data_IF_787596531118
#
_entry.id   IF_787596531118
#
_cell.length_a   1.000
_cell.length_b   1.000
_cell.length_c   1.000
_cell.angle_alpha   90.00
_cell.angle_beta   90.00
_cell.angle_gamma   90.00
#
_symmetry.space_group_name_H-M   'P 1'
#
loop_
_entity.id
_entity.type
_entity.pdbx_description
1 polymer ?
#
# COMPACT_ATOMS: atom_id res chain seq x y z
N UNK A 1 -15.45 -16.22 -23.35
CA UNK A 1 -14.63 -15.18 -23.24
C UNK A 1 -15.18 -14.38 -21.68
N UNK A 2 -14.79 -14.06 -20.84
CA UNK A 2 -15.26 -13.53 -19.61
C UNK A 2 -16.23 -12.57 -19.56
N UNK A 3 -17.15 -12.04 -18.25
CA UNK A 3 -18.35 -11.63 -18.18
C UNK A 3 -17.11 -10.08 -18.31
N UNK A 4 -17.37 -8.84 -19.08
CA UNK A 4 -16.59 -7.96 -18.62
C UNK A 4 -17.77 -6.95 -17.78
N UNK A 5 -18.97 -7.50 -17.33
CA UNK A 5 -20.11 -6.24 -16.62
C UNK A 5 -19.69 -6.89 -15.26
N UNK A 6 -19.58 -6.45 -14.25
CA UNK A 6 -19.53 -6.97 -13.18
C UNK A 6 -20.85 -7.59 -12.56
N UNK A 7 -21.33 -8.73 -11.76
CA UNK A 7 -22.81 -9.06 -11.21
C UNK A 7 -23.72 -7.98 -10.33
N UNK A 8 -22.55 -7.06 -9.39
CA UNK A 8 -23.51 -5.92 -8.91
C UNK A 8 -22.55 -4.55 -9.20
N UNK A 9 -23.35 -4.14 -9.81
CA UNK A 9 -23.05 -2.66 -10.49
C UNK A 9 -24.04 -1.51 -9.83
N UNK A 10 -23.50 -0.60 -9.23
CA UNK A 10 -24.98 0.94 -9.30
C UNK A 10 -24.82 1.73 -10.62
N UNK A 11 -25.82 2.24 -10.89
CA UNK A 11 -26.68 1.97 -11.96
C UNK A 11 -26.00 3.52 -12.88
N UNK A 12 -25.34 4.23 -11.73
CA UNK A 12 -24.11 5.31 -12.83
C UNK A 12 -23.07 4.92 -13.77
N UNK A 13 -22.98 3.48 -13.54
CA UNK A 13 -21.81 2.77 -14.06
C UNK A 13 -22.18 2.19 -15.58
N UNK A 14 -22.10 2.77 -16.50
CA UNK A 14 -22.02 2.05 -17.74
C UNK A 14 -20.92 1.34 -18.67
N UNK A 15 -19.73 1.90 -18.05
CA UNK A 15 -18.16 1.23 -18.94
C UNK A 15 -18.23 -0.39 -18.20
N UNK A 16 -17.74 -0.72 -19.20
CA UNK A 16 -17.21 -2.15 -19.22
C UNK A 16 -15.88 -2.62 -18.66
N UNK A 17 -15.65 -3.41 -18.06
CA UNK A 17 -14.54 -3.41 -17.28
C UNK A 17 -13.37 -3.83 -18.62
N UNK A 18 -12.03 -3.25 -18.02
CA UNK A 18 -10.81 -3.39 -19.15
C UNK A 18 -9.72 -4.14 -18.78
N UNK A 19 -9.12 -5.24 -18.74
CA UNK A 19 -7.52 -5.27 -18.57
C UNK A 19 -6.88 -4.34 -19.26
N UNK A 20 -6.01 -3.94 -17.93
CA UNK A 20 -5.23 -2.63 -18.02
C UNK A 20 -3.98 -3.04 -17.11
N UNK A 21 -3.13 -2.22 -17.77
CA UNK A 21 -1.91 -3.22 -17.40
C UNK A 21 -1.46 -1.33 -15.66
N UNK A 22 -1.04 -2.07 -15.06
CA UNK A 22 -0.92 -1.27 -13.34
C UNK A 22 0.08 -0.45 -13.70
N UNK A 23 0.88 -0.03 -14.55
CA UNK A 23 2.10 1.21 -14.84
C UNK A 23 1.05 2.00 -15.81
N UNK A 24 0.80 1.80 -16.45
CA UNK A 24 -0.39 3.13 -17.24
C UNK A 24 -0.83 3.79 -16.42
N UNK A 25 -1.55 3.50 -15.24
CA UNK A 25 -2.68 4.33 -14.07
C UNK A 25 -2.39 4.94 -13.46
N UNK A 26 -0.72 4.08 -12.86
CA UNK A 26 -0.50 3.85 -11.67
C UNK A 26 1.23 4.43 -11.35
N UNK A 27 1.85 5.38 -10.61
CA UNK A 27 3.03 5.46 -10.73
C UNK A 27 3.79 4.58 -9.28
N UNK A 28 4.85 3.70 -9.60
CA UNK A 28 5.19 2.70 -8.85
C UNK A 28 5.96 3.62 -8.07
N UNK A 29 6.13 3.62 -6.77
CA UNK A 29 7.10 4.20 -5.95
C UNK A 29 7.58 3.38 -5.17
N UNK A 30 9.15 3.09 -5.33
CA UNK A 30 9.24 1.49 -4.21
C UNK A 30 9.71 2.63 -3.08
N UNK A 31 10.09 1.92 -2.02
CA UNK A 31 9.68 2.59 -0.50
C UNK A 31 11.54 2.60 -0.65
N UNK A 32 11.86 3.51 0.61
CA UNK A 32 13.22 3.14 1.05
C UNK A 32 13.59 3.11 3.03
N UNK A 33 14.13 2.02 3.06
CA UNK A 33 14.42 1.63 4.54
C UNK A 33 15.34 2.94 4.59
N UNK A 34 14.90 2.63 6.26
CA UNK A 34 15.81 4.40 7.07
C UNK A 34 16.62 3.48 7.54
N UNK A 35 17.90 4.74 7.81
CA UNK A 35 19.26 3.85 8.76
C UNK A 35 18.75 3.01 9.92
N UNK A 36 19.41 2.00 10.11
CA UNK A 36 19.34 0.37 11.06
C UNK A 36 19.62 1.53 12.42
N UNK A 37 19.79 2.60 13.02
CA UNK A 37 20.61 3.56 13.89
C UNK A 37 19.44 4.41 14.34
N UNK A 38 18.54 3.86 13.46
CA UNK A 38 16.28 5.00 13.38
C UNK A 38 15.56 3.86 13.94
N UNK A 39 16.30 2.83 14.08
CA UNK A 39 15.24 1.52 14.31
C UNK A 39 15.08 1.43 16.18
N UNK A 40 14.09 1.46 16.25
CA UNK A 40 13.01 1.50 18.21
C UNK A 40 12.21 0.61 18.16
N UNK A 41 12.50 -0.51 19.76
CA UNK A 41 11.44 -0.95 19.78
C UNK A 41 10.25 -0.06 20.87
N UNK A 42 10.01 1.01 20.39
CA UNK A 42 8.88 1.91 21.36
C UNK A 42 7.95 1.90 20.15
N UNK A 43 6.53 1.54 20.70
CA UNK A 43 5.40 1.78 19.99
C UNK A 43 4.59 2.79 20.00
N UNK A 44 5.33 4.21 20.74
CA UNK A 44 4.88 5.35 20.61
C UNK A 44 5.51 6.35 19.09
N UNK A 45 6.52 5.78 18.70
CA UNK A 45 6.55 6.02 17.22
C UNK A 45 5.74 4.98 15.73
N UNK A 46 6.70 5.41 15.16
CA UNK A 46 5.96 5.16 13.45
C UNK A 46 6.46 3.32 13.22
N UNK A 47 5.16 3.19 12.73
CA UNK A 47 5.56 1.76 12.81
C UNK A 47 6.57 1.28 11.65
N UNK A 48 7.64 0.76 11.23
CA UNK A 48 8.32 0.37 10.29
C UNK A 48 7.72 -0.95 9.62
N UNK A 49 7.06 -1.18 8.85
CA UNK A 49 6.87 -1.99 7.84
C UNK A 49 7.62 -2.03 6.60
N UNK A 50 8.31 -3.23 6.50
CA UNK A 50 9.75 -3.80 6.02
C UNK A 50 9.05 -4.73 4.88
N UNK A 51 8.22 -5.01 5.11
CA UNK A 51 7.64 -6.44 4.08
C UNK A 51 6.83 -7.66 4.77
N UNK A 52 6.80 -8.69 4.27
CA UNK A 52 5.93 -9.97 4.46
C UNK A 52 6.05 -10.30 6.10
N UNK A 53 7.29 -10.27 6.93
CA UNK A 53 7.25 -10.77 7.60
C UNK A 53 6.62 -9.80 8.80
N UNK A 54 6.15 -8.31 8.46
CA UNK A 54 5.28 -7.56 9.12
C UNK A 54 3.47 -7.82 9.05
N UNK A 55 3.13 -8.76 8.07
CA UNK A 55 2.17 -8.81 7.78
C UNK A 55 1.50 -10.36 7.78
N UNK A 56 0.26 -10.30 9.08
CA UNK A 56 -0.03 -11.59 9.65
C UNK A 56 -1.52 -10.88 8.74
N UNK A 57 -2.35 -12.06 8.21
CA UNK A 57 -3.27 -12.54 7.61
C UNK A 57 -3.92 -10.89 6.49
N UNK A 58 -3.46 -10.10 6.36
CA UNK A 58 -3.63 -9.13 5.56
C UNK A 58 -3.19 -7.95 6.52
N UNK A 59 -3.45 -8.07 7.75
CA UNK A 59 -3.20 -7.49 8.35
C UNK A 59 -2.06 -6.84 8.79
N UNK A 60 -1.15 -5.81 9.38
CA UNK A 60 -0.10 -5.20 9.61
C UNK A 60 0.55 -5.63 11.15
N UNK A 61 1.37 -6.46 11.33
CA UNK A 61 1.22 -6.72 12.95
C UNK A 61 2.73 -6.30 13.13
N UNK A 62 3.12 -4.95 14.13
CA UNK A 62 3.99 -4.05 14.21
C UNK A 62 5.17 -5.18 14.90
N UNK A 63 6.36 -5.17 14.42
CA UNK A 63 8.16 -5.63 15.63
C UNK A 63 8.72 -4.73 15.61
N UNK A 64 8.74 -3.48 14.68
CA UNK A 64 9.75 -2.22 14.60
C UNK A 64 9.26 -0.89 14.85
N UNK A 65 9.64 0.18 15.24
CA UNK A 65 9.51 1.38 15.01
C UNK A 65 10.29 2.22 14.76
N UNK A 66 10.02 3.28 13.68
CA UNK A 66 11.46 4.23 13.16
C UNK A 66 11.06 5.79 13.80
N UNK A 67 11.86 6.63 14.16
CA UNK A 67 12.06 7.81 14.13
C UNK A 67 12.12 8.32 12.15
N UNK A 68 12.77 8.09 11.78
CA UNK A 68 13.11 8.70 10.75
C UNK A 68 12.01 7.79 9.67
N UNK A 69 11.56 9.00 8.51
CA UNK A 69 10.70 9.44 7.84
C UNK A 69 11.48 9.54 6.51
N UNK A 70 11.57 8.11 5.46
CA UNK A 70 12.64 8.29 4.85
C UNK A 70 11.58 9.61 2.95
N UNK A 71 9.98 9.12 3.34
CA UNK A 71 9.32 9.25 2.09
C UNK A 71 7.81 9.48 2.85
N UNK A 72 7.24 11.03 2.29
CA UNK A 72 5.87 11.00 2.44
C UNK A 72 5.15 11.04 1.04
N UNK A 73 4.01 10.12 1.44
CA UNK A 73 2.85 10.12 0.13
C UNK A 73 2.37 10.91 0.11
N UNK A 74 2.11 11.67 -0.47
CA UNK A 74 0.69 13.15 -1.20
C UNK A 74 -0.51 12.72 -0.48
N UNK A 75 -1.22 12.72 0.07
CA UNK A 75 -2.84 12.94 0.21
C UNK A 75 -3.35 12.79 -0.53
N UNK A 76 -4.08 12.27 -1.94
CA UNK A 76 -4.88 12.40 -2.69
C UNK A 76 -5.74 12.98 -2.59
N UNK A 77 -6.21 14.27 -3.32
CA UNK A 77 -7.34 15.16 -3.13
C UNK A 77 -8.30 14.12 -3.63
#
# INVERSE_FOLDING_TARGET
MGKLCPRNRFKEFHKYWKLVKFGEYFKIIMGQSPSSKNYINNNEYNVLVQGNADIKNGHINPRIFTTEITKLSKKMK
#
